data_IF_816618237373
#
_entry.id   IF_816618237373
#
_cell.length_a   1.000
_cell.length_b   1.000
_cell.length_c   1.000
_cell.angle_alpha   90.00
_cell.angle_beta   90.00
_cell.angle_gamma   90.00
#
_symmetry.space_group_name_H-M   'P 1'
#
loop_
_entity.id
_entity.type
_entity.pdbx_description
1 polymer ?
#
# COMPACT_ATOMS: atom_id res chain seq x y z
N UNK A 1 14.09 -3.83 -11.08
CA UNK A 1 12.37 -3.49 -11.06
C UNK A 1 12.14 -2.77 -10.01
N UNK A 2 11.28 -1.57 -10.29
CA UNK A 2 11.08 -0.68 -8.99
C UNK A 2 9.52 -0.97 -8.77
N UNK A 3 9.59 -1.09 -7.13
CA UNK A 3 7.95 -1.87 -6.81
C UNK A 3 7.22 -0.05 -6.37
N UNK A 4 6.16 0.05 -6.77
CA UNK A 4 4.88 1.29 -6.37
C UNK A 4 4.82 1.26 -4.80
N UNK A 5 5.43 2.87 -4.72
CA UNK A 5 5.04 2.80 -2.92
C UNK A 5 4.18 3.66 -3.21
N UNK A 6 3.00 3.44 -2.24
CA UNK A 6 2.22 4.46 -2.04
C UNK A 6 2.22 4.68 -0.32
N UNK A 7 2.09 5.92 -0.08
CA UNK A 7 2.04 6.78 0.71
C UNK A 7 1.01 7.37 1.08
N UNK A 8 0.24 6.94 2.46
CA UNK A 8 -0.65 7.70 3.18
C UNK A 8 -1.40 8.21 4.72
N UNK A 9 -1.45 8.91 4.59
CA UNK A 9 -1.60 9.46 6.44
C UNK A 9 -2.55 8.28 7.16
N UNK A 10 -1.37 8.15 8.38
CA UNK A 10 -2.00 7.52 9.39
C UNK A 10 -3.27 7.34 9.81
N UNK A 11 -4.01 6.36 9.62
CA UNK A 11 -5.40 6.86 10.23
C UNK A 11 -5.80 5.19 10.74
N UNK A 12 -6.82 5.10 11.90
CA UNK A 12 -7.27 3.58 11.97
C UNK A 12 -8.00 2.29 11.08
N UNK A 13 -8.61 3.10 9.80
CA UNK A 13 -8.48 2.39 8.78
C UNK A 13 -7.12 1.69 8.21
N UNK A 14 -6.22 2.68 7.70
CA UNK A 14 -5.19 2.73 7.16
C UNK A 14 -4.46 1.64 8.12
N UNK A 15 -4.54 1.51 9.27
CA UNK A 15 -3.93 0.46 10.15
C UNK A 15 -4.64 -1.02 10.90
N UNK A 16 -5.58 -0.87 9.58
CA UNK A 16 -6.51 -2.15 9.36
C UNK A 16 -5.54 -3.11 8.55
N UNK A 17 -5.32 -2.36 7.41
CA UNK A 17 -4.88 -3.35 6.08
C UNK A 17 -3.32 -4.00 6.57
N UNK A 18 -3.69 -5.05 5.97
CA UNK A 18 -2.11 -6.17 5.81
C UNK A 18 -1.81 -6.40 4.77
N UNK A 19 -0.94 -7.45 4.49
CA UNK A 19 -0.71 -8.12 3.20
C UNK A 19 -0.82 -8.80 2.96
N UNK A 20 -2.58 -9.14 2.61
CA UNK A 20 -3.78 -9.88 2.24
C UNK A 20 -4.24 -9.29 1.44
N UNK A 21 -4.05 -8.20 1.44
CA UNK A 21 -4.61 -6.67 0.86
C UNK A 21 -4.53 -6.08 -0.69
N UNK A 22 -5.04 -6.13 -1.66
CA UNK A 22 -4.56 -5.05 -2.65
C UNK A 22 -4.96 -4.24 -2.91
N UNK A 23 -4.28 -3.02 -3.65
CA UNK A 23 -4.81 -1.80 -4.01
C UNK A 23 -5.30 -1.34 -5.28
N UNK A 24 -5.91 -0.86 -5.83
CA UNK A 24 -6.31 -1.07 -7.13
C UNK A 24 -5.75 0.79 -7.42
N UNK A 25 -5.68 0.89 -8.16
CA UNK A 25 -5.67 2.65 -8.78
C UNK A 25 -6.45 3.01 -9.99
N UNK A 26 -7.72 3.80 -9.56
CA UNK A 26 -9.17 3.64 -10.09
C UNK A 26 -8.62 4.21 -11.17
N UNK A 27 -7.58 5.34 -11.36
CA UNK A 27 -7.35 5.90 -12.74
C UNK A 27 -7.17 4.85 -13.86
N UNK A 28 -6.46 4.24 -13.60
CA UNK A 28 -5.84 3.13 -14.49
C UNK A 28 -6.46 1.77 -14.17
N UNK A 29 -7.15 1.29 -13.62
CA UNK A 29 -7.51 -0.20 -13.44
C UNK A 29 -6.90 -0.91 -12.57
N UNK A 30 -5.19 -0.49 -12.66
CA UNK A 30 -4.11 -1.46 -12.32
C UNK A 30 -4.41 -1.30 -10.49
N UNK A 31 -4.36 -3.47 -10.39
CA UNK A 31 -4.23 -3.45 -9.04
C UNK A 31 -3.19 -3.77 -8.94
N UNK A 32 -2.54 -3.74 -7.67
CA UNK A 32 -1.17 -4.33 -6.65
C UNK A 32 -1.44 -5.12 -5.54
N UNK A 33 -0.39 -5.96 -5.13
CA UNK A 33 -0.63 -6.79 -3.83
C UNK A 33 -0.42 -6.19 -2.97
N UNK A 34 0.18 -6.38 -2.22
CA UNK A 34 0.60 -5.72 -1.14
C UNK A 34 1.59 -6.18 -0.30
N UNK A 35 3.00 -6.19 -0.44
CA UNK A 35 4.30 -6.79 -0.03
C UNK A 35 4.72 -6.43 1.31
N UNK A 36 4.41 -4.80 1.61
CA UNK A 36 5.08 -4.72 2.57
C UNK A 36 4.70 -2.95 3.18
N UNK A 37 4.26 -3.02 4.48
CA UNK A 37 3.54 -1.98 5.39
C UNK A 37 4.20 -1.36 6.15
N UNK A 38 4.76 -0.16 5.93
CA UNK A 38 5.92 0.36 7.01
C UNK A 38 5.91 1.87 7.34
N UNK A 39 5.52 2.46 8.41
CA UNK A 39 5.11 3.49 9.24
C UNK A 39 6.50 4.37 9.52
N UNK A 40 6.29 5.19 9.32
CA UNK A 40 7.35 6.57 8.92
C UNK A 40 7.60 6.70 10.44
N UNK A 41 8.86 7.41 10.97
CA UNK A 41 9.23 7.27 12.37
C UNK A 41 8.75 8.27 12.83
N UNK A 42 7.87 8.89 12.79
CA UNK A 42 7.11 9.79 13.83
C UNK A 42 4.77 8.88 14.04
N UNK A 43 4.99 8.02 13.32
CA UNK A 43 3.82 7.16 12.92
C UNK A 43 2.76 7.93 11.92
N UNK A 44 2.99 9.18 11.45
CA UNK A 44 1.64 9.81 11.00
C UNK A 44 1.56 9.95 9.50
N UNK A 45 2.39 9.13 8.87
CA UNK A 45 2.50 7.67 7.24
C UNK A 45 2.48 6.82 7.74
N UNK A 46 1.66 5.71 6.24
CA UNK A 46 2.17 4.95 6.26
C UNK A 46 2.66 4.82 4.79
N UNK A 47 3.84 3.59 4.53
CA UNK A 47 4.20 3.20 3.13
C UNK A 47 4.16 1.98 2.89
N UNK A 48 3.16 1.39 1.87
CA UNK A 48 2.41 0.38 0.99
C UNK A 48 3.81 0.47 -0.11
N UNK A 49 4.76 -1.18 0.39
CA UNK A 49 5.48 -1.25 -0.70
C UNK A 49 4.58 -2.23 -1.86
N UNK A 50 3.86 -2.26 -3.38
CA UNK A 50 3.14 -3.18 -3.93
C UNK A 50 4.01 -3.74 -4.94
N UNK A 51 3.58 -5.41 -5.55
CA UNK A 51 3.85 -5.36 -6.37
C UNK A 51 2.80 -5.84 -7.87
N UNK A 52 2.88 -5.42 -8.57
CA UNK A 52 2.34 -5.99 -10.21
C UNK A 52 2.06 -7.14 -9.53
N UNK A 53 0.60 -7.62 -9.20
CA UNK A 53 0.37 -8.76 -9.50
C UNK A 53 -0.80 -9.24 -10.45
N UNK A 54 -0.38 -10.14 -11.66
CA UNK A 54 -1.65 -10.89 -12.25
C UNK A 54 -2.70 -11.26 -11.30
N UNK A 55 -3.78 -11.33 -11.22
CA UNK A 55 -4.97 -11.50 -9.66
C UNK A 55 -4.89 -12.83 -10.85
#
# INVERSE_FOLDING_TARGET
MAFPRITIRSQPAAKAVNTSWSICDSRSGLVFNVKLIKPDQRGAFLAFIAESGTA
#
